data_IF_699073212162
#
_entry.id   IF_699073212162
#
_cell.length_a   1.000
_cell.length_b   1.000
_cell.length_c   1.000
_cell.angle_alpha   90.00
_cell.angle_beta   90.00
_cell.angle_gamma   90.00
#
_symmetry.space_group_name_H-M   'P 1'
#
loop_
_entity.id
_entity.type
_entity.pdbx_description
1 polymer ?
#
# COMPACT_ATOMS: atom_id res chain seq x y z
N UNK A 1 -6.23 -4.14 -3.44
CA UNK A 1 -5.57 -3.00 -4.43
C UNK A 1 -6.68 -2.91 -5.61
N UNK A 2 -6.69 -2.09 -5.99
CA UNK A 2 -7.36 -1.83 -7.45
C UNK A 2 -6.45 -3.04 -8.88
N UNK A 3 -7.06 -3.00 -9.54
CA UNK A 3 -6.55 -3.61 -11.33
C UNK A 3 -5.41 -2.52 -11.28
N UNK A 4 -5.49 -1.41 -11.16
CA UNK A 4 -4.30 -0.25 -11.51
C UNK A 4 -3.42 -0.72 -10.84
N UNK A 5 -3.32 -1.02 -9.76
CA UNK A 5 -2.10 -1.18 -8.62
C UNK A 5 -1.54 -2.93 -9.15
N UNK A 6 -2.13 -3.84 -9.41
CA UNK A 6 -2.40 -4.98 -9.54
C UNK A 6 -1.54 -5.35 -11.40
N UNK A 7 -1.64 -4.38 -12.35
CA UNK A 7 -0.96 -4.02 -13.46
C UNK A 7 0.51 -3.35 -13.13
N UNK A 8 0.26 -2.67 -12.49
CA UNK A 8 1.53 -1.83 -11.65
C UNK A 8 2.52 -3.14 -10.61
N UNK A 9 2.29 -3.58 -10.49
CA UNK A 9 2.84 -4.67 -9.76
C UNK A 9 3.31 -5.59 -10.43
N UNK A 10 2.62 -6.26 -11.51
CA UNK A 10 3.18 -6.51 -12.85
C UNK A 10 4.58 -6.29 -13.57
N UNK A 11 4.46 -4.86 -13.66
CA UNK A 11 5.23 -3.89 -13.73
C UNK A 11 7.00 -3.77 -13.06
N UNK A 12 6.71 -4.34 -11.71
CA UNK A 12 7.94 -4.31 -10.48
C UNK A 12 7.70 -2.75 -10.35
N UNK A 13 6.73 -1.90 -10.25
CA UNK A 13 6.48 -1.20 -8.87
C UNK A 13 5.92 -1.11 -7.70
N UNK A 14 6.46 -0.29 -6.80
CA UNK A 14 5.62 -0.01 -5.91
C UNK A 14 3.99 0.17 -5.44
N UNK A 15 3.39 -0.12 -4.23
CA UNK A 15 2.38 -0.02 -3.74
C UNK A 15 2.05 1.58 -3.67
N UNK A 16 1.60 2.01 -4.08
CA UNK A 16 1.32 3.52 -3.26
C UNK A 16 -0.18 3.41 -2.74
N UNK A 17 -0.26 4.70 -2.49
CA UNK A 17 -1.81 4.72 -1.55
C UNK A 17 -3.03 5.03 -2.35
N UNK A 18 -3.04 5.26 -3.19
CA UNK A 18 -3.68 5.85 -4.80
C UNK A 18 -4.18 4.27 -4.59
N UNK A 19 -3.36 3.10 -4.90
CA UNK A 19 -3.95 1.62 -5.38
C UNK A 19 -4.56 0.84 -3.93
N UNK A 20 -4.40 1.35 -3.03
CA UNK A 20 -5.27 0.78 -1.87
C UNK A 20 -6.53 1.32 -1.87
N UNK A 21 -7.76 0.04 -1.66
CA UNK A 21 -8.90 0.75 -1.55
C UNK A 21 -9.36 -0.09 -0.22
N UNK A 22 -8.79 -1.10 0.29
CA UNK A 22 -9.23 -1.07 1.88
C UNK A 22 -8.16 -1.62 2.44
N UNK A 23 -7.78 -1.31 3.84
CA UNK A 23 -7.13 -1.71 4.74
C UNK A 23 -7.72 -2.57 5.61
N UNK A 24 -7.27 -4.02 6.29
CA UNK A 24 -7.58 -4.83 7.77
C UNK A 24 -6.20 -5.46 8.36
N UNK A 25 -6.51 -5.37 9.68
CA UNK A 25 -6.27 -6.11 10.82
C UNK A 25 -5.59 -5.15 11.60
N UNK A 26 -4.60 -4.86 12.20
CA UNK A 26 -4.14 -3.74 13.23
C UNK A 26 -2.32 -4.20 12.89
N UNK A 27 -1.82 -4.12 11.72
CA UNK A 27 -0.16 -3.35 11.57
C UNK A 27 0.56 -2.02 12.34
N UNK A 28 1.81 -2.85 12.21
CA UNK A 28 2.86 -1.47 12.50
C UNK A 28 3.79 -1.20 11.18
N UNK A 29 4.57 -0.21 11.52
CA UNK A 29 5.26 0.21 10.34
C UNK A 29 6.73 -1.17 10.56
N UNK A 30 6.80 -1.67 9.05
CA UNK A 30 8.13 -2.76 8.93
C UNK A 30 7.42 -4.07 9.28
N UNK A 31 5.77 -4.14 9.89
CA UNK A 31 5.59 -5.41 9.23
C UNK A 31 5.42 -5.89 8.15
N UNK A 32 5.85 -7.36 7.80
CA UNK A 32 5.37 -8.00 6.37
C UNK A 32 3.53 -8.28 6.47
N UNK A 33 3.04 -8.08 5.30
CA UNK A 33 1.73 -7.71 5.34
C UNK A 33 0.96 -8.50 4.28
N UNK A 34 -0.17 -8.93 3.91
CA UNK A 34 -0.57 -9.66 2.04
C UNK A 34 -1.00 -8.80 1.77
N UNK A 35 -1.27 -8.75 0.49
CA UNK A 35 -1.68 -7.66 -0.44
C UNK A 35 -2.54 -8.99 -1.21
N UNK A 36 -4.15 -8.00 -1.50
CA UNK A 36 -5.16 -9.18 -2.32
C UNK A 36 -5.59 -8.21 -3.43
N UNK A 37 -5.83 -8.77 -4.49
CA UNK A 37 -6.90 -7.79 -5.68
C UNK A 37 -8.19 -7.47 -5.05
N UNK A 38 -8.86 -7.53 -5.80
CA UNK A 38 -10.25 -7.02 -5.48
C UNK A 38 -11.14 -8.21 -5.44
N UNK A 39 -11.01 -9.51 -6.06
CA UNK A 39 -11.39 -10.65 -5.69
C UNK A 39 -11.02 -11.28 -4.38
N UNK A 40 -9.85 -11.21 -3.77
CA UNK A 40 -9.71 -11.20 -2.73
C UNK A 40 -8.25 -12.44 -2.51
N UNK A 41 -8.08 -12.19 -3.97
CA UNK A 41 -6.47 -13.87 -4.16
C UNK A 41 -5.20 -12.77 -3.87
N UNK A 42 -4.52 -13.17 -2.84
CA UNK A 42 -3.20 -12.73 -2.59
C UNK A 42 -2.01 -12.82 -3.65
N UNK A 43 -1.64 -11.88 -3.76
CA UNK A 43 -0.95 -11.29 -5.26
C UNK A 43 0.66 -11.34 -4.48
N UNK A 44 0.69 -10.68 -3.26
CA UNK A 44 1.75 -10.48 -2.90
C UNK A 44 1.94 -10.35 -1.47
N UNK A 45 3.18 -10.38 -0.98
CA UNK A 45 3.25 -9.94 0.64
C UNK A 45 4.26 -9.07 0.63
N UNK A 46 4.52 -7.91 1.46
CA UNK A 46 5.33 -6.69 1.46
C UNK A 46 5.54 -6.52 2.98
N UNK A 47 6.90 -5.71 3.30
CA UNK A 47 6.97 -4.65 4.60
C UNK A 47 6.33 -3.57 4.02
N UNK A 48 5.64 -3.30 5.21
CA UNK A 48 4.48 -1.80 5.37
C UNK A 48 5.07 -0.80 6.10
N UNK A 49 5.10 0.49 5.23
CA UNK A 49 5.99 1.15 5.69
C UNK A 49 4.76 2.65 6.46
N UNK A 50 4.14 2.44 6.93
CA UNK A 50 2.90 3.19 7.43
C UNK A 50 2.20 2.02 8.45
N UNK A 51 1.67 2.83 9.98
CA UNK A 51 0.95 2.07 10.62
C UNK A 51 -0.59 1.87 9.70
N UNK A 52 -1.10 0.75 10.58
CA UNK A 52 -2.85 0.21 9.78
C UNK A 52 -3.50 1.71 9.82
N UNK A 53 -3.74 2.62 11.11
CA UNK A 53 -4.64 3.86 11.27
C UNK A 53 -3.93 4.74 9.83
N UNK A 54 -2.58 4.80 9.64
CA UNK A 54 -1.92 5.92 8.58
C UNK A 54 -2.62 5.33 7.01
N UNK A 55 -2.70 3.98 6.86
CA UNK A 55 -3.11 3.12 5.73
C UNK A 55 -4.47 3.57 5.54
N UNK A 56 -5.50 3.43 6.72
CA UNK A 56 -6.78 3.63 6.53
C UNK A 56 -7.22 4.94 5.85
N UNK A 57 -6.36 5.88 7.05
CA UNK A 57 -6.72 7.70 6.25
C UNK A 57 -6.21 7.61 5.04
N UNK A 58 -5.22 7.39 4.63
CA UNK A 58 -4.69 7.73 3.31
C UNK A 58 -4.95 6.93 2.18
N UNK A 59 -5.46 5.77 2.47
CA UNK A 59 -6.06 4.93 1.04
C UNK A 59 -6.95 5.41 -0.01
N UNK A 60 -6.32 5.36 -1.43
CA UNK A 60 -6.82 6.06 -2.30
C UNK A 60 -6.52 7.50 -2.75
N UNK A 61 -5.34 7.82 -1.64
CA UNK A 61 -5.01 9.35 -1.86
C UNK A 61 -4.02 9.94 -2.93
N UNK A 62 -3.78 10.76 -3.80
CA UNK A 62 -2.71 10.80 -4.19
C UNK A 62 -1.27 11.85 -3.49
N UNK A 63 -0.58 11.43 -3.72
CA UNK A 63 0.55 12.20 -3.30
C UNK A 63 0.52 13.92 -2.38
N UNK A 64 -0.13 14.53 -3.35
CA UNK A 64 -0.54 15.76 -2.80
C UNK A 64 -1.32 16.29 -1.48
N UNK A 65 -2.24 15.22 -1.40
CA UNK A 65 -3.64 15.31 -0.74
C UNK A 65 -2.87 14.57 1.06
N UNK A 66 -1.81 13.44 0.33
CA UNK A 66 -1.19 12.41 2.03
C UNK A 66 -0.44 13.60 2.62
N UNK A 67 -0.42 15.08 2.20
CA UNK A 67 0.90 15.63 3.04
C UNK A 67 -0.31 16.00 4.12
N UNK A 68 -1.64 16.51 3.50
CA UNK A 68 -2.65 17.13 4.42
C UNK A 68 -2.87 16.23 5.42
N UNK A 69 -3.14 15.17 4.67
CA UNK A 69 -3.62 14.08 6.07
C UNK A 69 -2.12 13.58 6.54
N UNK A 70 -1.07 13.47 6.52
CA UNK A 70 -0.39 13.31 7.47
C UNK A 70 0.30 14.21 8.44
N UNK A 71 0.46 15.71 7.98
CA UNK A 71 0.49 16.51 8.59
C UNK A 71 2.59 16.63 8.20
N UNK A 72 2.69 15.53 7.79
CA UNK A 72 4.68 15.67 7.18
C UNK A 72 4.81 15.21 6.11
N UNK A 73 5.81 15.05 5.88
CA UNK A 73 6.79 14.65 4.28
C UNK A 73 6.12 12.72 3.97
N UNK A 74 5.21 12.96 3.25
CA UNK A 74 5.09 11.44 2.69
C UNK A 74 6.30 10.51 2.29
N UNK A 75 6.10 8.94 2.95
CA UNK A 75 7.01 8.51 1.83
C UNK A 75 6.24 7.69 0.62
N UNK A 76 7.67 7.65 0.19
CA UNK A 76 7.27 7.28 -1.68
C UNK A 76 6.65 6.08 -1.91
N UNK A 77 6.01 5.41 -0.78
CA UNK A 77 4.93 4.12 -1.19
C UNK A 77 4.79 3.89 -0.11
N UNK A 78 3.40 2.56 0.07
CA UNK A 78 3.23 1.78 1.00
C UNK A 78 3.98 0.58 1.30
N UNK A 79 4.16 -0.09 0.31
CA UNK A 79 4.97 -1.27 0.18
C UNK A 79 5.54 -0.79 -0.80
N UNK A 80 7.52 -0.69 -0.79
CA UNK A 80 8.06 -0.75 -1.68
C UNK A 80 8.35 -2.13 -2.73
N UNK A 81 8.67 -1.68 -3.75
CA UNK A 81 8.65 -3.04 -4.59
C UNK A 81 9.83 -4.01 -4.06
N UNK A 82 11.10 -3.25 -3.60
CA UNK A 82 12.41 -4.23 -3.17
C UNK A 82 11.90 -5.16 -1.68
N UNK A 83 11.00 -4.42 -0.91
CA UNK A 83 10.52 -5.32 0.25
C UNK A 83 9.37 -5.97 0.14
N UNK A 84 9.36 -6.59 -1.45
CA UNK A 84 8.11 -7.12 -1.64
C UNK A 84 8.03 -8.14 -2.61
N UNK A 85 7.25 -9.46 -2.81
CA UNK A 85 7.46 -10.96 -2.90
C UNK A 85 6.19 -10.68 -4.17
N UNK A 86 5.99 -10.79 -5.05
CA UNK A 86 5.05 -11.66 -5.73
C UNK A 86 4.27 -12.92 -5.55
N UNK A 87 3.33 -13.55 -5.73
CA UNK A 87 2.99 -14.94 -5.69
C UNK A 87 2.45 -15.24 -7.01
#
# INVERSE_FOLDING_TARGET
>A
VDAGCVAALGRGKSILAAGITEVYGNFERGDVIRVEDQDGRLIAKGMVEYDWDECDVIKGLRREELVEQLGYLPRSCVIHRDHMVLI
#
